data_IF_154472023659
#
_entry.id   IF_154472023659
#
_cell.length_a   1.000
_cell.length_b   1.000
_cell.length_c   1.000
_cell.angle_alpha   90.00
_cell.angle_beta   90.00
_cell.angle_gamma   90.00
#
_symmetry.space_group_name_H-M   'P 1'
#
loop_
_entity.id
_entity.type
_entity.pdbx_description
1 polymer ?
#
# COMPACT_ATOMS: atom_id res chain seq x y z
N UNK A 1 -11.68 -2.70 22.18
CA UNK A 1 -10.71 -2.40 21.58
C UNK A 1 -11.20 -1.02 20.25
N UNK A 2 -10.77 -0.13 19.77
CA UNK A 2 -11.25 0.70 18.85
C UNK A 2 -9.82 0.00 17.99
N UNK A 3 -10.12 -0.92 16.84
CA UNK A 3 -8.91 -0.98 15.83
C UNK A 3 -9.25 -0.14 15.17
N UNK A 4 -7.55 0.47 14.69
CA UNK A 4 -7.07 1.63 13.45
C UNK A 4 -7.04 0.94 12.41
N UNK A 5 -7.19 -0.18 11.87
CA UNK A 5 -7.26 -0.79 10.68
C UNK A 5 -8.68 -1.76 10.86
N UNK A 6 -9.00 -1.38 9.59
CA UNK A 6 -10.76 -3.00 9.53
C UNK A 6 -10.05 -3.27 7.98
N UNK A 7 -9.75 -4.77 8.39
CA UNK A 7 -9.89 -5.60 6.83
C UNK A 7 -11.33 -5.62 6.04
N UNK A 8 -11.58 -5.07 5.33
CA UNK A 8 -12.20 -5.33 4.33
C UNK A 8 -12.41 -6.29 3.73
N UNK A 9 -13.02 -7.88 3.52
CA UNK A 9 -12.50 -9.01 2.46
C UNK A 9 -14.20 -8.85 1.51
N UNK A 10 -12.95 -8.73 0.14
CA UNK A 10 -14.86 -8.46 -0.48
C UNK A 10 -14.26 -10.01 -1.91
N UNK A 11 -15.50 -10.77 -0.75
CA UNK A 11 -15.61 -12.00 -1.60
C UNK A 11 -16.83 -11.59 -2.99
N UNK A 12 -17.05 -10.57 -2.63
CA UNK A 12 -18.61 -10.41 -3.45
C UNK A 12 -17.21 -9.66 -4.78
N UNK A 13 -17.79 -10.54 -6.01
CA UNK A 13 -17.41 -10.28 -7.56
C UNK A 13 -17.97 -8.95 -7.49
N UNK A 14 -19.72 -8.36 -7.34
CA UNK A 14 -20.06 -7.40 -7.55
C UNK A 14 -19.71 -5.82 -6.63
N UNK A 15 -19.00 -5.77 -5.80
CA UNK A 15 -18.44 -5.01 -5.31
C UNK A 15 -16.97 -4.67 -5.33
N UNK A 16 -16.30 -5.72 -6.42
CA UNK A 16 -15.15 -5.43 -6.96
C UNK A 16 -15.44 -4.70 -8.50
N UNK A 17 -16.21 -5.14 -9.26
CA UNK A 17 -16.61 -4.98 -10.59
C UNK A 17 -17.03 -3.01 -10.67
N UNK A 18 -17.96 -2.53 -9.41
CA UNK A 18 -18.55 -1.50 -8.92
C UNK A 18 -17.19 -0.87 -8.42
N UNK A 19 -16.05 -1.18 -7.78
CA UNK A 19 -14.99 -0.46 -7.35
C UNK A 19 -13.93 -0.29 -8.37
N UNK A 20 -14.00 -1.45 -9.36
CA UNK A 20 -13.25 -1.11 -11.03
C UNK A 20 -13.58 0.25 -12.03
N UNK A 21 -15.12 0.33 -11.65
CA UNK A 21 -15.55 1.05 -12.69
C UNK A 21 -15.05 2.32 -11.87
N UNK A 22 -15.90 2.34 -10.88
CA UNK A 22 -15.25 3.82 -9.76
C UNK A 22 -14.13 4.32 -10.68
N UNK A 23 -13.01 3.64 -10.39
CA UNK A 23 -11.65 3.95 -10.32
C UNK A 23 -11.26 4.01 -12.28
N UNK A 24 -12.22 3.23 -13.40
CA UNK A 24 -12.34 3.43 -14.67
C UNK A 24 -12.78 4.89 -14.96
N UNK A 25 -13.58 5.45 -14.16
CA UNK A 25 -14.11 6.63 -13.73
C UNK A 25 -13.55 8.13 -13.99
N UNK A 26 -12.22 7.92 -12.79
CA UNK A 26 -11.43 8.67 -12.53
C UNK A 26 -10.40 8.58 -12.81
N UNK A 27 -10.42 8.18 -13.86
CA UNK A 27 -8.51 8.43 -14.54
C UNK A 27 -7.52 8.19 -13.96
N UNK A 28 -7.37 8.76 -12.87
CA UNK A 28 -5.69 8.20 -12.27
C UNK A 28 -5.42 6.67 -11.83
N UNK A 29 -3.93 7.05 -12.08
CA UNK A 29 -3.30 5.87 -12.08
C UNK A 29 -3.36 4.14 -12.32
N UNK A 30 -4.11 4.07 -11.71
CA UNK A 30 -4.67 2.19 -12.17
C UNK A 30 -4.47 1.68 -12.93
N UNK A 31 -5.25 3.08 -14.08
CA UNK A 31 -5.33 2.97 -15.57
C UNK A 31 -3.78 1.71 -16.12
N UNK A 32 -2.78 2.43 -15.80
CA UNK A 32 -1.41 2.27 -16.49
C UNK A 32 -1.04 0.70 -16.00
N UNK A 33 -1.19 -0.15 -15.04
CA UNK A 33 -1.17 -1.49 -14.45
C UNK A 33 -2.27 -2.14 -14.85
N UNK A 34 -3.92 -2.35 -14.98
CA UNK A 34 -4.58 -3.19 -15.23
C UNK A 34 -5.24 -3.23 -16.63
N UNK A 35 -5.24 -2.02 -17.10
CA UNK A 35 -5.99 -1.75 -18.70
C UNK A 35 -5.31 -1.98 -19.77
N UNK A 36 -3.76 -2.61 -19.78
CA UNK A 36 -3.16 -3.37 -20.53
C UNK A 36 -3.23 -4.51 -20.72
N UNK A 37 -3.99 -4.83 -19.34
CA UNK A 37 -4.18 -6.70 -19.00
C UNK A 37 -5.29 -6.89 -19.56
N UNK A 38 -6.62 -5.67 -19.33
CA UNK A 38 -7.78 -6.03 -19.87
C UNK A 38 -7.89 -5.96 -21.36
N UNK A 39 -7.02 -4.80 -21.77
CA UNK A 39 -7.15 -4.25 -23.47
C UNK A 39 -6.55 -5.66 -24.09
N UNK A 40 -5.09 -6.18 -23.68
CA UNK A 40 -4.57 -7.53 -24.44
C UNK A 40 -5.94 -8.97 -24.25
N UNK A 41 -6.53 -9.16 -23.49
CA UNK A 41 -7.23 -10.11 -22.75
C UNK A 41 -9.11 -10.39 -23.30
N UNK A 42 -9.17 -9.16 -23.22
CA UNK A 42 -11.15 -8.72 -22.91
C UNK A 42 -11.28 -8.30 -24.04
N UNK A 43 -9.86 -7.30 -25.01
CA UNK A 43 -10.28 -6.16 -26.12
C UNK A 43 -10.60 -4.61 -25.66
N UNK A 44 -11.33 -3.99 -26.20
CA UNK A 44 -11.82 -2.73 -25.61
C UNK A 44 -12.01 -2.23 -23.98
N UNK A 45 -11.55 -1.46 -23.21
CA UNK A 45 -11.87 -1.39 -21.74
C UNK A 45 -13.76 -0.94 -21.80
N UNK A 46 -14.93 -1.73 -21.59
CA UNK A 46 -16.28 -1.64 -21.51
C UNK A 46 -16.37 -2.30 -20.29
N UNK A 47 -17.44 -2.00 -19.56
CA UNK A 47 -18.10 -2.35 -18.21
C UNK A 47 -18.47 -4.17 -18.94
N UNK A 48 -18.41 -5.04 -19.58
CA UNK A 48 -18.87 -5.83 -20.06
C UNK A 48 -17.03 -6.66 -20.17
N UNK A 49 -16.17 -6.35 -20.61
CA UNK A 49 -14.77 -6.96 -20.58
C UNK A 49 -14.39 -6.98 -19.04
N UNK A 50 -14.42 -5.34 -17.71
CA UNK A 50 -14.15 -5.35 -16.72
C UNK A 50 -14.70 -6.71 -16.08
N UNK A 51 -16.14 -6.79 -16.24
CA UNK A 51 -16.82 -7.81 -15.66
C UNK A 51 -16.44 -8.96 -16.17
N UNK A 52 -16.13 -9.57 -17.06
CA UNK A 52 -15.29 -10.38 -17.76
C UNK A 52 -13.47 -11.15 -16.74
N UNK A 53 -13.42 -10.16 -16.91
CA UNK A 53 -11.74 -10.30 -16.50
C UNK A 53 -12.17 -10.18 -14.40
N UNK A 54 -13.32 -9.55 -13.89
CA UNK A 54 -13.38 -9.92 -12.80
C UNK A 54 -13.82 -11.08 -12.35
N UNK A 55 -14.66 -11.22 -13.06
CA UNK A 55 -15.31 -13.24 -12.86
C UNK A 55 -13.96 -13.99 -12.66
N UNK A 56 -12.97 -13.81 -14.15
CA UNK A 56 -11.92 -14.77 -14.22
C UNK A 56 -11.14 -14.56 -13.09
N UNK A 57 -10.46 -13.86 -12.20
CA UNK A 57 -10.30 -13.09 -11.04
C UNK A 57 -10.66 -13.92 -9.86
N UNK A 58 -11.89 -13.67 -9.32
CA UNK A 58 -12.57 -14.24 -8.47
C UNK A 58 -12.67 -16.03 -8.65
N UNK A 59 -12.82 -16.56 -9.97
CA UNK A 59 -12.82 -17.68 -9.94
C UNK A 59 -11.85 -18.27 -9.99
N UNK A 60 -10.19 -17.96 -9.54
CA UNK A 60 -9.58 -18.11 -9.30
C UNK A 60 -9.30 -17.88 -7.96
N UNK A 61 -9.53 -16.83 -7.25
CA UNK A 61 -9.06 -16.21 -6.24
C UNK A 61 -9.69 -16.57 -4.87
N UNK A 62 -11.26 -15.74 -5.12
CA UNK A 62 -12.47 -15.96 -4.61
C UNK A 62 -12.27 -16.93 -3.14
N UNK A 63 -12.04 -18.05 -3.52
CA UNK A 63 -12.04 -19.11 -2.52
C UNK A 63 -10.89 -18.86 -1.58
N UNK A 64 -9.96 -18.76 -1.82
CA UNK A 64 -9.13 -18.16 -0.72
C UNK A 64 -8.64 -17.08 -0.13
N UNK A 65 -9.73 -16.26 -0.81
CA UNK A 65 -9.92 -15.06 -0.22
C UNK A 65 -10.88 -15.67 1.49
N UNK A 66 -12.01 -16.22 0.85
CA UNK A 66 -12.75 -16.18 1.86
C UNK A 66 -12.14 -17.54 2.87
N UNK A 67 -11.24 -18.37 2.92
CA UNK A 67 -11.11 -19.27 2.87
C UNK A 67 -9.79 -18.98 4.47
N UNK A 68 -9.26 -17.89 3.81
CA UNK A 68 -8.08 -16.82 4.83
C UNK A 68 -7.94 -15.70 5.54
N UNK A 69 -10.02 -15.21 5.05
CA UNK A 69 -10.18 -13.61 5.78
C UNK A 69 -9.78 -13.67 7.06
N UNK A 70 -10.33 -14.21 8.21
CA UNK A 70 -10.65 -14.54 9.48
C UNK A 70 -8.77 -15.15 9.96
N UNK A 71 -8.50 -15.79 9.12
CA UNK A 71 -6.91 -15.94 9.40
C UNK A 71 -6.11 -14.65 9.76
N UNK A 72 -6.60 -13.63 8.20
CA UNK A 72 -5.70 -12.24 7.67
C UNK A 72 -6.08 -11.52 8.36
N UNK A 73 -7.20 -11.14 9.16
CA UNK A 73 -7.88 -10.54 10.27
C UNK A 73 -7.14 -10.76 11.46
N UNK A 74 -7.07 -11.80 12.00
CA UNK A 74 -6.21 -12.32 13.23
C UNK A 74 -5.05 -12.00 13.32
N UNK A 75 -4.35 -12.35 12.13
CA UNK A 75 -2.72 -12.15 11.81
C UNK A 75 -2.44 -10.65 11.61
N UNK A 76 -3.40 -9.41 11.14
CA UNK A 76 -3.35 -8.44 11.25
C UNK A 76 -3.49 -7.50 12.86
N UNK A 77 -4.55 -8.09 13.86
CA UNK A 77 -4.97 -7.64 14.85
C UNK A 77 -3.38 -7.58 15.92
N UNK A 78 -2.85 -8.79 16.16
CA UNK A 78 -1.74 -9.51 16.66
C UNK A 78 -0.59 -8.32 16.42
N UNK A 79 -0.64 -6.81 15.30
CA UNK A 79 0.22 -5.90 15.53
C UNK A 79 0.08 -4.72 15.25
N UNK A 80 -1.78 -4.92 15.44
CA UNK A 80 -2.46 -3.35 14.91
C UNK A 80 -1.80 -2.07 15.55
N UNK A 81 -2.22 -2.33 17.05
CA UNK A 81 -1.79 -1.44 18.05
C UNK A 81 -0.46 -0.54 18.22
N UNK A 82 0.53 -1.97 17.85
CA UNK A 82 2.07 -1.22 17.94
C UNK A 82 2.38 -1.07 16.59
N UNK A 83 1.78 -1.51 15.91
CA UNK A 83 2.26 -0.89 14.41
C UNK A 83 2.24 0.54 14.32
N UNK A 84 0.62 1.00 15.09
CA UNK A 84 0.73 2.57 14.87
C UNK A 84 1.41 3.59 15.88
N UNK A 85 1.82 2.89 17.26
CA UNK A 85 2.68 3.41 18.06
C UNK A 85 4.05 3.09 17.40
N UNK A 86 4.42 2.62 17.07
CA UNK A 86 5.69 2.39 16.25
C UNK A 86 5.87 3.69 14.71
N UNK A 87 4.54 3.71 14.42
CA UNK A 87 5.00 4.81 13.04
C UNK A 87 5.18 6.01 13.97
N UNK A 88 3.74 6.48 15.16
CA UNK A 88 3.86 7.96 15.48
C UNK A 88 5.48 8.01 16.46
N UNK A 89 5.70 6.95 17.21
CA UNK A 89 7.26 7.22 17.73
C UNK A 89 8.23 7.67 16.95
N UNK A 90 8.40 7.29 15.50
CA UNK A 90 9.25 6.89 14.59
C UNK A 90 9.26 8.11 13.86
N UNK A 91 7.70 8.43 13.24
CA UNK A 91 7.43 9.64 12.88
C UNK A 91 7.56 10.80 13.61
N UNK A 92 7.19 10.93 14.59
CA UNK A 92 6.80 12.22 15.55
C UNK A 92 5.16 12.66 14.83
N UNK A 93 4.92 11.88 14.02
CA UNK A 93 3.58 12.65 13.65
C UNK A 93 2.27 11.80 14.04
N UNK A 94 0.84 12.38 14.19
CA UNK A 94 0.03 11.46 14.52
C UNK A 94 -0.75 11.46 13.37
N UNK A 95 -1.32 10.46 13.62
CA UNK A 95 -2.43 9.52 12.46
C UNK A 95 -3.65 10.66 11.89
N UNK A 96 -3.58 11.28 11.03
CA UNK A 96 -5.19 12.08 10.33
C UNK A 96 -6.47 10.85 10.58
N UNK A 97 -6.07 9.72 10.72
CA UNK A 97 -7.66 9.53 10.52
C UNK A 97 -7.28 8.19 11.95
N UNK A 98 -8.61 8.44 12.70
CA UNK A 98 -8.74 7.05 13.74
C UNK A 98 -8.35 5.73 13.05
N UNK A 99 -8.98 5.26 11.85
CA UNK A 99 -9.13 3.95 11.21
C UNK A 99 -8.76 4.11 9.76
N UNK A 100 -8.43 3.48 9.29
CA UNK A 100 -7.85 2.90 7.91
C UNK A 100 -8.46 1.44 7.65
N UNK A 101 -9.34 1.89 6.37
CA UNK A 101 -10.35 0.44 6.02
C UNK A 101 -9.60 -0.17 4.51
N UNK A 102 -8.87 -1.29 4.91
CA UNK A 102 -7.95 -1.99 3.86
C UNK A 102 -8.85 -3.16 3.57
N UNK A 103 -9.29 -2.85 1.88
CA UNK A 103 -9.97 -3.66 1.19
C UNK A 103 -9.41 -4.31 0.18
N UNK A 104 -9.58 -6.02 0.67
CA UNK A 104 -9.20 -7.09 0.29
C UNK A 104 -9.34 -7.52 -1.10
N UNK A 105 -9.23 -7.90 -1.78
CA UNK A 105 -9.20 -7.80 -3.70
C UNK A 105 -8.98 -9.25 -4.07
N UNK A 106 -9.74 -9.72 -5.64
CA UNK A 106 -8.70 -10.47 -6.44
C UNK A 106 -7.89 -9.62 -7.08
N UNK A 107 -8.14 -8.21 -7.23
CA UNK A 107 -7.31 -7.44 -8.10
C UNK A 107 -5.81 -7.03 -8.19
N UNK A 108 -6.29 -5.91 -7.17
CA UNK A 108 -4.81 -5.12 -6.76
C UNK A 108 -3.66 -5.74 -6.40
N UNK A 109 -2.45 -5.24 -6.75
CA UNK A 109 -1.08 -5.60 -6.06
C UNK A 109 -0.90 -4.55 -4.57
N UNK A 110 -1.36 -3.45 -4.82
CA UNK A 110 -1.38 -2.66 -3.59
C UNK A 110 -1.86 -1.29 -3.97
N UNK A 111 -2.68 -0.41 -3.48
CA UNK A 111 -3.21 0.69 -3.87
C UNK A 111 -3.56 1.88 -2.70
N UNK A 112 -2.63 2.10 -2.25
CA UNK A 112 -3.17 3.19 -1.02
C UNK A 112 -3.88 4.50 -1.63
N UNK A 113 -5.07 5.17 -1.35
CA UNK A 113 -5.82 5.54 -1.68
C UNK A 113 -4.77 7.34 -1.30
N UNK A 114 -4.52 8.43 -2.00
CA UNK A 114 -4.04 9.26 -1.85
C UNK A 114 -4.77 10.70 -1.37
N UNK A 115 -4.31 10.71 0.33
CA UNK A 115 -5.37 11.77 0.70
C UNK A 115 -6.77 11.06 1.79
N UNK A 116 -7.29 9.71 1.74
CA UNK A 116 -8.20 9.25 2.54
C UNK A 116 -7.90 8.32 3.43
N UNK A 117 -8.55 7.43 4.04
CA UNK A 117 -8.64 6.54 4.54
C UNK A 117 -8.66 4.78 3.89
N UNK A 118 -8.72 5.14 2.95
CA UNK A 118 -8.87 3.56 2.33
C UNK A 118 -8.08 3.54 1.78
N UNK A 119 -7.36 1.68 1.73
CA UNK A 119 -6.35 1.14 0.89
C UNK A 119 -7.17 -0.12 0.50
N UNK A 120 -6.31 -0.37 -0.86
CA UNK A 120 -7.36 -1.20 -1.54
C UNK A 120 -5.72 -2.29 -1.68
N UNK A 121 -5.86 -3.37 -1.76
CA UNK A 121 -4.53 -4.89 -2.12
C UNK A 121 -5.31 -5.96 -2.72
N UNK A 122 -5.14 -6.44 -2.93
CA UNK A 122 -5.66 -7.53 -3.97
C UNK A 122 -4.60 -9.66 -3.11
N UNK A 123 -5.74 -9.96 -2.95
CA UNK A 123 -5.27 -11.62 -2.47
C UNK A 123 -4.04 -12.60 -3.31
N UNK A 124 -2.99 -12.47 -3.17
CA UNK A 124 -1.96 -13.32 -3.87
C UNK A 124 -1.24 -14.30 -3.12
N UNK A 125 -1.00 -14.40 -1.73
CA UNK A 125 -0.20 -15.41 -0.92
C UNK A 125 -0.94 -15.81 0.54
N UNK A 126 -0.05 -16.38 0.95
CA UNK A 126 -0.06 -16.65 2.67
C UNK A 126 -0.52 -15.39 3.46
N UNK A 127 -1.48 -15.14 4.50
CA UNK A 127 -1.68 -14.09 5.18
C UNK A 127 -1.19 -13.47 6.22
N UNK A 128 0.35 -14.41 6.64
CA UNK A 128 1.73 -13.94 7.04
C UNK A 128 2.17 -13.13 6.73
N UNK A 129 2.76 -13.14 5.10
CA UNK A 129 3.74 -12.44 3.98
C UNK A 129 2.70 -11.28 3.62
N UNK A 130 1.37 -11.17 3.73
CA UNK A 130 0.40 -10.01 3.48
C UNK A 130 0.85 -9.09 4.47
N UNK A 131 0.85 -9.28 5.86
CA UNK A 131 0.91 -8.09 6.58
C UNK A 131 1.86 -7.26 6.43
N UNK A 132 2.99 -7.58 5.82
CA UNK A 132 4.21 -6.48 5.48
C UNK A 132 3.12 -5.57 4.33
N UNK A 133 3.10 -6.07 3.18
CA UNK A 133 2.24 -5.20 2.24
C UNK A 133 0.60 -4.57 2.68
N UNK A 134 -0.18 -5.18 3.37
CA UNK A 134 -1.03 -4.00 4.39
C UNK A 134 -0.08 -2.78 4.80
N UNK A 135 0.85 -3.02 5.70
CA UNK A 135 1.66 -2.12 6.46
C UNK A 135 2.30 -1.03 5.59
N UNK A 136 2.79 -1.34 4.62
CA UNK A 136 2.92 -0.77 3.15
C UNK A 136 1.73 0.03 3.06
N UNK A 137 0.90 0.00 2.17
CA UNK A 137 -0.07 1.15 1.84
C UNK A 137 -0.53 1.60 2.97
N UNK A 138 -0.93 1.26 4.18
CA UNK A 138 -1.28 1.90 5.37
C UNK A 138 -0.25 2.90 5.77
N UNK A 139 0.95 2.88 5.17
CA UNK A 139 1.83 3.30 5.77
C UNK A 139 2.15 4.75 4.86
N UNK A 140 2.11 4.37 3.50
CA UNK A 140 1.76 5.50 2.60
C UNK A 140 0.70 6.31 2.71
N UNK A 141 -0.67 6.08 2.92
CA UNK A 141 -1.41 6.44 2.98
C UNK A 141 -1.59 7.84 4.14
N UNK A 142 -1.17 6.71 5.24
CA UNK A 142 -0.32 7.80 6.21
C UNK A 142 0.21 8.93 5.75
N UNK A 143 1.42 8.56 5.41
CA UNK A 143 2.56 9.36 5.13
C UNK A 143 2.26 10.61 4.60
N UNK A 144 1.53 10.37 3.16
CA UNK A 144 0.90 11.16 2.17
C UNK A 144 -0.14 12.32 2.85
N UNK A 145 -0.98 12.31 3.73
CA UNK A 145 -1.66 12.90 4.37
C UNK A 145 -0.38 14.52 5.20
N UNK A 146 0.41 13.91 5.42
CA UNK A 146 1.66 14.91 6.22
C UNK A 146 2.56 15.52 5.20
N UNK A 147 2.64 14.17 3.86
CA UNK A 147 3.30 14.90 3.16
C UNK A 147 3.00 16.15 2.31
N UNK A 148 1.64 16.08 1.91
CA UNK A 148 0.61 17.10 1.77
C UNK A 148 0.69 18.35 2.37
N UNK A 149 0.89 18.46 3.71
CA UNK A 149 0.98 19.92 4.82
C UNK A 149 2.51 20.20 4.32
N UNK A 150 3.76 19.07 4.56
CA UNK A 150 5.08 20.14 4.26
C UNK A 150 5.24 19.84 3.30
N UNK A 151 5.02 19.56 1.85
CA UNK A 151 5.58 20.13 0.92
C UNK A 151 4.40 20.45 -0.31
N UNK A 152 3.81 21.64 -0.01
CA UNK A 152 2.88 22.16 -0.48
C UNK A 152 2.42 22.73 -1.98
N UNK A 153 3.54 22.71 -2.63
CA UNK A 153 4.41 22.48 -4.06
C UNK A 153 4.68 21.50 -4.94
N UNK A 154 4.63 20.40 -4.08
CA UNK A 154 5.24 19.15 -4.69
C UNK A 154 3.89 18.53 -5.69
N UNK A 155 4.21 17.81 -6.53
CA UNK A 155 3.17 17.59 -7.28
C UNK A 155 2.90 16.18 -6.50
N UNK A 156 1.94 15.73 -6.84
CA UNK A 156 0.83 14.18 -6.00
C UNK A 156 1.89 13.37 -6.69
N UNK A 157 2.42 12.76 -7.75
CA UNK A 157 3.35 11.97 -8.30
C UNK A 157 4.73 12.22 -6.67
N UNK A 158 5.37 13.02 -7.07
CA UNK A 158 6.55 13.37 -6.47
C UNK A 158 6.04 13.13 -4.72
N UNK A 159 5.19 13.32 -4.45
CA UNK A 159 4.30 13.05 -2.55
C UNK A 159 4.57 11.39 -2.89
N UNK A 160 3.80 10.73 -3.57
CA UNK A 160 4.34 9.64 -3.78
C UNK A 160 5.13 8.79 -4.31
N UNK A 161 6.10 9.48 -4.55
CA UNK A 161 7.49 8.71 -4.79
C UNK A 161 8.59 8.78 -3.15
N UNK A 162 8.18 9.98 -2.58
CA UNK A 162 8.48 10.15 -1.15
C UNK A 162 8.02 9.01 0.21
N UNK A 163 6.78 8.67 -0.65
CA UNK A 163 6.00 8.07 0.84
C UNK A 163 6.44 6.80 -0.04
N UNK A 164 6.71 6.15 -1.04
CA UNK A 164 6.69 5.06 -1.26
C UNK A 164 8.01 4.73 -0.88
N UNK A 165 9.17 5.53 -1.06
CA UNK A 165 10.49 5.02 -0.45
C UNK A 165 10.52 4.89 0.82
N UNK A 166 9.91 5.61 1.89
CA UNK A 166 9.43 5.58 2.97
C UNK A 166 9.20 4.61 3.66
N UNK A 167 8.12 4.41 3.18
CA UNK A 167 7.23 2.92 3.64
C UNK A 167 8.22 1.73 3.56
N UNK A 168 8.79 1.61 2.18
CA UNK A 168 10.26 0.38 2.13
C UNK A 168 11.42 0.82 2.91
N UNK A 169 11.65 1.41 3.40
CA UNK A 169 12.84 1.82 4.10
C UNK A 169 12.45 1.33 5.66
N UNK A 170 11.60 1.83 5.92
CA UNK A 170 11.14 1.61 7.25
C UNK A 170 10.72 -0.05 7.64
N UNK A 171 9.59 -0.49 6.65
CA UNK A 171 9.13 -1.42 6.82
C UNK A 171 10.29 -2.85 6.50
N UNK A 172 11.11 -2.44 5.62
CA UNK A 172 12.51 -3.44 5.26
C UNK A 172 14.14 -3.37 6.01
N UNK A 173 14.27 -1.88 6.62
CA UNK A 173 15.51 -2.14 7.69
C UNK A 173 15.62 -1.98 8.69
N UNK A 174 13.97 -1.52 9.05
CA UNK A 174 14.13 -0.53 10.69
C UNK A 174 13.93 -2.21 12.06
N UNK A 175 14.78 -2.53 12.59
CA UNK A 175 15.05 -3.67 13.30
C UNK A 175 13.62 -3.46 14.56
N UNK A 176 12.93 -2.73 14.72
CA UNK A 176 12.00 -2.35 15.53
C UNK A 176 10.34 -2.96 14.05
N UNK A 177 10.27 -2.52 13.15
CA UNK A 177 9.36 -2.91 11.81
C UNK A 177 9.24 -4.61 11.88
N UNK A 178 10.71 -5.14 11.52
CA UNK A 178 10.94 -6.43 11.06
C UNK A 178 10.37 -7.17 11.81
N UNK A 179 10.52 -6.96 13.01
CA UNK A 179 9.80 -7.74 14.08
C UNK A 179 8.71 -8.46 14.18
N UNK A 180 7.50 -7.54 12.96
CA UNK A 180 5.94 -8.14 12.92
C UNK A 180 6.30 -8.90 11.63
N UNK A 181 7.42 -9.14 11.21
CA UNK A 181 7.70 -10.08 9.78
C UNK A 181 8.78 -10.72 9.84
N UNK A 182 9.42 -11.70 10.82
CA UNK A 182 10.73 -12.45 10.74
C UNK A 182 10.47 -13.21 9.81
N UNK A 183 9.50 -13.89 9.14
CA UNK A 183 9.65 -14.89 7.87
C UNK A 183 9.83 -14.01 6.57
N UNK A 184 10.25 -12.63 6.64
CA UNK A 184 10.35 -12.08 5.32
C UNK A 184 11.75 -11.87 5.01
N UNK A 185 12.70 -12.54 4.46
CA UNK A 185 14.08 -13.01 4.20
C UNK A 185 14.54 -11.97 3.28
N UNK A 186 13.80 -11.47 2.25
CA UNK A 186 14.11 -10.55 1.40
C UNK A 186 14.00 -8.57 1.72
N UNK A 187 15.18 -8.41 1.60
CA UNK A 187 15.46 -6.87 2.37
C UNK A 187 15.35 -5.96 0.68
N UNK A 188 15.01 -6.73 -0.44
CA UNK A 188 14.76 -5.85 -1.95
C UNK A 188 13.27 -5.97 -2.22
N UNK A 189 12.93 -5.35 -2.70
CA UNK A 189 13.07 -3.88 -3.69
C UNK A 189 11.97 -3.69 -4.58
N UNK A 190 11.87 -2.96 -4.80
CA UNK A 190 10.43 -1.70 -5.36
C UNK A 190 11.00 -2.28 -7.11
N UNK A 191 10.82 -4.02 -7.57
CA UNK A 191 11.14 -4.16 -9.07
C UNK A 191 10.02 -3.69 -9.70
N UNK A 192 9.24 -3.05 -9.85
CA UNK A 192 7.88 -2.71 -10.26
C UNK A 192 8.03 -1.39 -10.80
N UNK A 193 9.48 -0.59 -9.83
CA UNK A 193 9.60 0.77 -10.00
C UNK A 193 11.06 0.95 -9.85
N UNK A 194 12.11 0.73 -11.19
CA UNK A 194 13.28 0.58 -11.29
C UNK A 194 14.04 2.21 -10.83
N UNK A 195 13.20 3.29 -11.22
CA UNK A 195 14.24 4.08 -11.19
C UNK A 195 14.13 4.76 -9.11
N UNK A 196 12.94 4.13 -8.12
CA UNK A 196 13.12 4.34 -7.23
C UNK A 196 14.34 3.07 -6.55
N UNK A 197 14.43 2.35 -6.84
CA UNK A 197 14.86 1.16 -6.72
C UNK A 197 16.11 1.45 -6.98
N UNK A 198 16.91 2.54 -7.42
CA UNK A 198 18.63 3.40 -7.42
C UNK A 198 18.47 3.81 -5.88
N UNK A 199 17.24 4.77 -5.62
CA UNK A 199 17.54 5.36 -4.27
C UNK A 199 17.04 4.92 -2.97
N UNK A 200 16.83 3.55 -3.00
CA UNK A 200 16.70 2.71 -1.97
C UNK A 200 17.88 2.94 -0.77
N UNK A 201 19.11 2.27 -1.34
CA UNK A 201 20.56 2.72 -0.78
C UNK A 201 20.65 3.78 -0.04
N UNK A 202 20.32 4.91 -0.71
CA UNK A 202 20.86 6.50 -0.52
C UNK A 202 19.55 6.60 0.52
N UNK A 203 18.36 6.63 0.51
CA UNK A 203 17.51 6.54 1.17
C UNK A 203 17.30 5.68 2.66
N UNK A 204 17.98 4.82 2.66
CA UNK A 204 18.48 3.87 4.18
C UNK A 204 19.26 4.28 4.46
N UNK A 205 20.81 4.92 4.24
CA UNK A 205 22.09 5.52 4.64
C UNK A 205 21.33 6.71 5.53
N UNK A 206 20.20 7.74 4.74
CA UNK A 206 20.05 8.72 5.47
C UNK A 206 18.91 8.57 6.36
N UNK A 207 18.44 7.50 6.46
CA UNK A 207 17.12 6.88 7.58
C UNK A 207 17.77 7.14 8.77
N UNK A 208 19.24 5.87 8.74
CA UNK A 208 19.95 5.78 9.72
C UNK A 208 20.50 7.22 10.40
N UNK A 209 21.20 7.37 9.65
CA UNK A 209 22.12 8.88 9.63
C UNK A 209 20.96 10.18 10.45
N UNK A 210 20.13 9.95 10.14
CA UNK A 210 19.09 11.31 11.03
C UNK A 210 18.30 10.78 12.05
N UNK A 211 18.40 11.95 12.77
CA UNK A 211 17.96 11.99 14.17
C UNK A 211 16.67 12.13 14.13
N UNK A 212 16.05 12.82 13.29
CA UNK A 212 14.73 13.96 13.24
C UNK A 212 14.07 13.47 12.04
N UNK A 213 12.57 13.54 11.85
CA UNK A 213 12.21 12.61 10.67
C UNK A 213 11.54 13.59 9.81
N UNK A 214 11.67 15.16 10.38
CA UNK A 214 11.56 16.33 9.50
C UNK A 214 12.92 16.34 8.28
N UNK A 215 14.06 16.16 9.22
CA UNK A 215 15.62 15.93 8.60
C UNK A 215 15.15 14.88 7.60
N UNK A 216 15.06 14.12 7.77
CA UNK A 216 14.88 12.48 7.19
C UNK A 216 13.60 12.64 5.45
N UNK A 217 12.72 12.95 5.86
CA UNK A 217 11.90 13.83 5.19
C UNK A 217 12.51 14.66 4.00
N UNK A 218 13.16 15.80 4.33
CA UNK A 218 13.59 16.71 2.91
C UNK A 218 14.78 16.32 2.63
N UNK A 219 15.65 15.40 2.96
CA UNK A 219 17.01 14.42 2.00
C UNK A 219 16.11 13.54 1.37
N UNK A 220 15.06 12.81 1.86
CA UNK A 220 14.46 11.81 0.75
C UNK A 220 14.11 12.86 -0.46
N UNK A 221 13.33 13.78 -0.19
CA UNK A 221 13.16 14.30 -1.26
C UNK A 221 14.15 15.42 -2.46
N UNK A 222 15.35 15.44 -1.72
CA UNK A 222 16.64 16.20 -2.00
C UNK A 222 17.25 14.54 -3.04
N UNK A 223 16.84 13.16 -2.51
CA UNK A 223 17.57 12.07 -2.97
C UNK A 223 16.83 11.80 -4.69
N UNK A 224 15.41 12.37 -4.75
CA UNK A 224 14.37 12.39 -5.67
C UNK A 224 14.69 13.36 -7.07
N UNK A 225 15.16 14.38 -6.47
CA UNK A 225 15.37 16.01 -7.20
C UNK A 225 16.85 15.55 -7.55
N UNK A 226 17.48 14.72 -7.84
CA UNK A 226 18.52 14.22 -8.28
C UNK A 226 18.35 13.94 -9.60
#
# INVERSE_FOLDING_TARGET
>A
MNKNVKLNFFSDKQRDSELLKSIYLDKKNLADTIWPEIEKNYGEINDKNIDLYVSKLYQSYGHFIEKTSKLYQNSWDEINDKFFELINKKTKLSSHFPVYDCHVTAFFHGLASWGNNVVVRGWRENPFTMRKITAHEILIAYLWNHLRDIFLNDTEHKLWEISELIAWVMLSYDEDFIKFWPWFIDRGGLQNYPKLATHIYETKEVYFSTKDFKDFLLRVKGIIEQ
#
